data_IF_256323910386
#
_entry.id   IF_256323910386
#
_cell.length_a   1.000
_cell.length_b   1.000
_cell.length_c   1.000
_cell.angle_alpha   90.00
_cell.angle_beta   90.00
_cell.angle_gamma   90.00
#
_symmetry.space_group_name_H-M   'P 1'
#
loop_
_entity.id
_entity.type
_entity.pdbx_description
1 polymer ?
#
# COMPACT_ATOMS: atom_id res chain seq x y z
N UNK A 1 -13.07 3.32 7.73
CA UNK A 1 -11.65 3.84 7.50
C UNK A 1 -11.84 4.79 8.95
N UNK A 2 -10.46 5.34 9.25
CA UNK A 2 -10.09 6.62 10.03
C UNK A 2 -11.46 7.40 9.67
N UNK A 3 -11.38 8.72 10.61
CA UNK A 3 -12.40 9.94 10.37
C UNK A 3 -11.35 10.72 9.12
N UNK A 4 -11.87 10.72 7.96
CA UNK A 4 -11.53 11.78 6.84
C UNK A 4 -11.80 13.14 7.24
N UNK A 5 -10.83 13.93 7.88
CA UNK A 5 -11.04 15.32 7.96
C UNK A 5 -10.40 16.21 8.04
N UNK A 6 -9.22 15.92 6.85
CA UNK A 6 -7.92 16.59 7.19
C UNK A 6 -7.76 16.49 5.37
N UNK A 7 -8.83 16.19 4.85
CA UNK A 7 -8.72 15.83 3.15
C UNK A 7 -8.90 17.38 2.50
N UNK A 8 -8.60 17.46 1.11
CA UNK A 8 -8.83 19.06 0.80
C UNK A 8 -9.26 18.72 -1.04
N UNK A 9 -10.16 19.59 -1.05
CA UNK A 9 -10.71 19.89 -2.54
C UNK A 9 -9.93 19.98 -3.08
N UNK A 10 -9.19 20.38 -5.16
CA UNK A 10 -8.56 21.38 -5.54
C UNK A 10 -8.39 21.91 -5.59
N UNK A 11 -8.78 22.88 -5.11
CA UNK A 11 -9.06 24.53 -4.39
C UNK A 11 -8.58 24.83 -2.72
N UNK A 12 -7.96 23.80 -2.26
CA UNK A 12 -7.16 23.95 -0.94
C UNK A 12 -8.25 23.97 -0.01
N UNK A 13 -9.81 24.13 -0.06
CA UNK A 13 -10.54 23.70 1.18
C UNK A 13 -10.48 22.86 1.50
N UNK A 14 -10.48 22.47 3.51
CA UNK A 14 -11.08 21.29 4.00
C UNK A 14 -12.51 20.41 3.55
N UNK A 15 -12.64 19.33 2.77
CA UNK A 15 -13.82 18.73 2.95
C UNK A 15 -14.21 18.02 3.94
N UNK A 16 -15.64 18.50 3.95
CA UNK A 16 -16.64 17.93 4.75
C UNK A 16 -15.79 16.91 5.38
N UNK A 17 -16.25 16.67 6.73
CA UNK A 17 -15.60 14.98 7.44
C UNK A 17 -16.17 14.11 7.24
N UNK A 18 -15.70 12.98 6.88
CA UNK A 18 -16.48 11.62 6.30
C UNK A 18 -15.43 9.91 6.52
N UNK A 19 -16.26 9.56 6.24
CA UNK A 19 -15.67 8.08 6.27
C UNK A 19 -15.88 6.97 5.28
N UNK A 20 -14.88 6.19 4.68
CA UNK A 20 -15.60 5.47 3.68
C UNK A 20 -15.79 3.85 4.68
N UNK A 21 -16.38 3.38 3.81
CA UNK A 21 -17.01 1.88 4.14
C UNK A 21 -16.95 0.88 3.27
N UNK A 22 -16.26 -0.28 3.12
CA UNK A 22 -16.08 -1.38 2.52
C UNK A 22 -17.18 -2.47 3.29
N UNK A 23 -18.14 -2.59 2.82
CA UNK A 23 -18.91 -3.97 3.00
C UNK A 23 -18.44 -5.09 1.78
N UNK A 24 -18.29 -5.98 2.30
CA UNK A 24 -18.02 -7.70 1.74
C UNK A 24 -18.73 -8.35 2.49
N UNK A 25 -19.25 -9.59 0.51
CA UNK A 25 -20.21 -10.56 0.97
C UNK A 25 -19.57 -11.61 0.33
N UNK A 26 -19.96 -13.09 1.10
CA UNK A 26 -19.53 -14.18 0.85
C UNK A 26 -20.13 -14.64 -1.04
N UNK A 27 -21.35 -14.46 -0.87
CA UNK A 27 -22.29 -14.35 -2.21
C UNK A 27 -22.83 -12.98 -2.69
N UNK A 28 -22.81 -13.14 -4.07
CA UNK A 28 -23.60 -11.72 -4.55
C UNK A 28 -24.81 -11.30 -4.32
N UNK A 29 -24.67 -9.74 -4.42
CA UNK A 29 -25.89 -9.14 -3.83
C UNK A 29 -26.20 -8.11 -5.18
N UNK A 30 -27.70 -8.17 -5.17
CA UNK A 30 -28.20 -6.87 -6.07
C UNK A 30 -27.48 -5.67 -5.45
N UNK A 31 -27.76 -4.52 -6.52
CA UNK A 31 -27.20 -3.21 -6.13
C UNK A 31 -28.80 -2.48 -5.83
N UNK A 32 -29.98 -2.69 -5.65
CA UNK A 32 -30.96 -2.60 -4.69
C UNK A 32 -31.04 -2.92 -3.16
N UNK A 33 -30.31 -4.80 -3.08
CA UNK A 33 -30.13 -4.82 -1.40
C UNK A 33 -28.86 -3.91 -0.93
N UNK A 34 -28.23 -4.01 -2.19
CA UNK A 34 -26.72 -2.92 -0.91
C UNK A 34 -27.49 -0.85 -1.10
N UNK A 35 -28.40 -0.75 -1.56
CA UNK A 35 -28.71 0.51 -1.64
C UNK A 35 -29.60 0.38 -0.15
N UNK A 36 -30.40 -0.59 -0.20
CA UNK A 36 -31.42 -0.67 1.19
C UNK A 36 -31.05 -0.40 2.25
N UNK A 37 -29.42 -1.27 2.29
CA UNK A 37 -28.41 -1.20 3.70
C UNK A 37 -27.67 0.20 3.42
N UNK A 38 -27.48 0.77 2.70
CA UNK A 38 -26.79 2.50 2.74
C UNK A 38 -27.80 2.94 3.00
N UNK A 39 -28.82 3.41 2.85
CA UNK A 39 -30.03 4.10 3.28
C UNK A 39 -30.56 4.39 4.73
N UNK A 40 -30.51 2.71 5.35
CA UNK A 40 -30.66 2.24 7.17
C UNK A 40 -29.83 2.81 7.56
N UNK A 41 -27.99 2.91 6.89
CA UNK A 41 -27.45 3.62 8.34
C UNK A 41 -27.05 5.16 7.58
N UNK A 42 -28.00 5.77 6.61
CA UNK A 42 -27.86 7.12 6.11
C UNK A 42 -26.63 7.66 5.18
N UNK A 43 -25.96 6.56 4.82
CA UNK A 43 -24.62 6.51 3.82
C UNK A 43 -24.96 7.11 2.67
N UNK A 44 -24.01 7.84 1.82
CA UNK A 44 -24.04 7.92 0.14
C UNK A 44 -24.82 6.73 -0.65
N UNK A 45 -24.85 7.02 -1.65
CA UNK A 45 -24.98 5.89 -3.16
C UNK A 45 -24.04 5.24 -3.16
N UNK A 46 -23.96 3.81 -3.07
CA UNK A 46 -22.93 2.82 -3.11
C UNK A 46 -22.28 2.73 -4.21
N UNK A 47 -21.09 2.63 -4.07
CA UNK A 47 -20.39 2.51 -5.77
C UNK A 47 -19.99 0.88 -5.71
N UNK A 48 -19.82 0.08 -6.56
CA UNK A 48 -19.01 -0.86 -7.02
C UNK A 48 -17.56 -0.99 -6.61
N UNK A 49 -17.16 -1.78 -5.53
CA UNK A 49 -15.46 -1.79 -5.45
C UNK A 49 -14.70 -2.67 -6.78
N UNK A 50 -14.02 -2.60 -7.30
CA UNK A 50 -13.26 -2.87 -7.88
C UNK A 50 -11.90 -3.70 -7.24
N UNK A 51 -11.38 -2.95 -6.53
CA UNK A 51 -10.18 -3.74 -5.75
C UNK A 51 -10.55 -3.36 -3.77
N UNK A 52 -10.52 -4.46 -3.73
CA UNK A 52 -11.30 -4.50 -1.76
C UNK A 52 -9.49 -4.10 -0.93
N UNK A 53 -8.28 -4.22 -1.49
CA UNK A 53 -7.35 -4.05 -1.12
C UNK A 53 -6.56 -2.42 -1.41
N UNK A 54 -7.00 -2.11 -2.68
CA UNK A 54 -7.15 -0.76 -3.21
C UNK A 54 -7.83 -0.22 -2.29
N UNK A 55 -9.19 -0.28 -2.01
CA UNK A 55 -9.77 0.87 -1.15
C UNK A 55 -9.13 0.39 -0.10
N UNK A 56 -8.84 -0.10 0.61
CA UNK A 56 -8.51 -0.23 2.53
C UNK A 56 -6.82 0.68 2.17
N UNK A 57 -5.97 0.38 1.45
CA UNK A 57 -4.81 1.20 0.98
C UNK A 57 -5.32 2.44 0.94
N UNK A 58 -6.47 3.19 -0.10
CA UNK A 58 -6.99 4.42 -0.32
C UNK A 58 -7.61 5.03 1.27
N UNK A 59 -8.37 4.26 1.98
CA UNK A 59 -8.60 4.87 3.26
C UNK A 59 -7.72 5.70 3.78
N UNK A 60 -6.07 4.70 4.03
CA UNK A 60 -5.28 5.58 5.05
C UNK A 60 -4.33 6.49 3.82
N UNK A 61 -5.05 6.72 2.69
CA UNK A 61 -4.18 7.54 1.46
C UNK A 61 -2.20 6.55 1.48
N UNK A 62 -2.25 5.41 2.02
CA UNK A 62 -0.94 4.51 1.00
C UNK A 62 -0.41 4.88 0.31
N UNK A 63 -0.50 4.76 -0.95
CA UNK A 63 -0.19 5.09 -2.38
C UNK A 63 -0.72 6.45 -2.54
N UNK A 64 -0.54 7.62 -1.45
CA UNK A 64 -0.91 8.96 -2.06
C UNK A 64 -0.24 9.63 -0.88
N UNK A 65 1.11 9.92 -1.05
CA UNK A 65 2.27 10.35 0.03
C UNK A 65 2.04 12.02 0.05
N UNK A 66 1.69 12.95 -1.20
CA UNK A 66 1.05 14.11 -1.47
C UNK A 66 -0.15 14.04 -0.18
N UNK A 67 -1.11 13.32 0.72
CA UNK A 67 -1.92 13.34 1.23
C UNK A 67 -1.72 13.56 2.63
N UNK A 68 -2.36 13.74 3.64
CA UNK A 68 -2.79 12.93 5.17
C UNK A 68 -2.56 11.82 4.98
N UNK A 69 -2.05 11.31 5.85
CA UNK A 69 -1.79 10.08 6.06
C UNK A 69 -2.50 9.53 7.21
N UNK A 70 -3.36 8.58 7.45
CA UNK A 70 -3.97 8.05 8.53
C UNK A 70 -3.50 6.99 8.90
N UNK A 71 -3.85 6.86 10.70
CA UNK A 71 -2.83 6.08 11.00
C UNK A 71 -3.83 4.59 11.08
N UNK A 72 -3.26 3.51 10.44
CA UNK A 72 -4.00 2.07 10.16
C UNK A 72 -4.80 1.86 11.92
N UNK A 73 -4.35 2.13 12.98
CA UNK A 73 -4.93 2.03 14.24
C UNK A 73 -6.21 2.31 14.25
N UNK A 74 -6.59 3.34 13.94
CA UNK A 74 -7.87 3.90 13.43
C UNK A 74 -8.57 3.17 12.33
N UNK A 75 -8.16 2.27 11.74
CA UNK A 75 -9.33 1.03 10.74
C UNK A 75 -9.99 0.34 12.06
N UNK A 76 -11.20 -0.06 11.84
CA UNK A 76 -12.18 -0.22 12.11
C UNK A 76 -12.77 -1.54 11.38
N UNK A 77 -12.09 -3.43 12.07
CA UNK A 77 -12.97 -4.17 11.30
C UNK A 77 -13.79 -4.90 11.61
N UNK A 78 -14.94 -5.45 11.02
CA UNK A 78 -15.88 -6.49 11.85
C UNK A 78 -16.29 -7.47 10.88
N UNK A 79 -16.33 -8.48 11.32
CA UNK A 79 -16.58 -9.68 10.62
C UNK A 79 -15.93 -10.38 10.30
N UNK A 80 -14.50 -10.68 10.36
CA UNK A 80 -13.36 -11.04 10.58
C UNK A 80 -12.86 -10.36 9.61
N UNK A 81 -12.69 -9.33 8.98
CA UNK A 81 -12.00 -8.65 7.53
C UNK A 81 -10.44 -8.91 8.20
N UNK A 82 -9.60 -9.33 7.69
CA UNK A 82 -8.24 -8.75 7.32
C UNK A 82 -7.57 -7.86 7.29
N UNK A 83 -7.64 -6.76 7.84
CA UNK A 83 -7.22 -5.37 7.71
C UNK A 83 -5.42 -5.27 7.02
N UNK A 84 -4.74 -6.51 7.81
CA UNK A 84 -3.58 -6.59 7.63
C UNK A 84 -3.15 -7.04 6.51
N UNK A 85 -3.63 -8.28 6.35
CA UNK A 85 -3.80 -8.79 4.87
C UNK A 85 -4.50 -7.75 3.28
N UNK A 86 -5.09 -6.99 3.79
CA UNK A 86 -5.79 -6.26 2.54
C UNK A 86 -4.32 -5.17 2.21
N UNK A 87 -3.62 -4.47 3.22
CA UNK A 87 -2.75 -3.62 3.38
C UNK A 87 -1.33 -3.81 2.82
N UNK A 88 -1.46 -5.26 2.86
CA UNK A 88 0.12 -5.44 2.33
C UNK A 88 0.16 -4.88 0.35
N UNK A 89 1.49 -4.69 0.13
CA UNK A 89 1.13 -4.25 -1.11
C UNK A 89 0.78 -5.15 -1.90
N UNK A 90 0.44 -3.96 -3.48
CA UNK A 90 -0.28 -4.85 -4.85
C UNK A 90 0.92 -5.36 -5.51
N UNK A 91 0.28 -6.34 -6.31
CA UNK A 91 1.75 -6.41 -7.25
C UNK A 91 2.34 -5.53 -8.11
N UNK A 92 1.30 -4.67 -8.66
CA UNK A 92 2.08 -3.18 -9.25
C UNK A 92 3.04 -2.13 -8.38
N UNK A 93 2.80 -2.12 -6.96
CA UNK A 93 3.52 -1.20 -5.66
C UNK A 93 4.35 -2.27 -5.59
N UNK A 94 4.89 -3.48 -5.70
CA UNK A 94 5.52 -4.54 -5.31
C UNK A 94 6.86 -3.98 -6.69
N UNK A 95 6.50 -4.18 -7.90
CA UNK A 95 6.99 -3.62 -9.00
C UNK A 95 8.05 -2.60 -8.99
N UNK A 96 6.90 -1.24 -8.96
CA UNK A 96 7.08 -0.03 -8.47
C UNK A 96 8.76 -0.05 -7.01
N UNK A 97 8.38 -1.34 -6.27
CA UNK A 97 9.52 -0.90 -5.34
C UNK A 97 10.88 -1.28 -5.50
N UNK A 98 10.47 -2.69 -6.26
CA UNK A 98 11.78 -3.29 -7.25
C UNK A 98 12.43 -2.68 -7.89
N UNK A 99 11.75 -1.51 -8.23
CA UNK A 99 12.62 -0.62 -9.28
C UNK A 99 13.31 0.48 -8.81
N UNK A 100 12.81 0.94 -7.39
CA UNK A 100 13.11 1.61 -6.57
C UNK A 100 14.17 0.95 -5.70
N UNK A 101 14.36 0.23 -5.47
CA UNK A 101 15.59 -0.81 -5.47
C UNK A 101 16.73 -1.24 -5.97
N UNK A 102 16.29 -1.42 -7.03
CA UNK A 102 17.07 -1.25 -7.99
C UNK A 102 18.51 -0.07 -8.45
N UNK A 103 17.03 0.89 -9.02
CA UNK A 103 17.73 2.63 -9.17
C UNK A 103 18.34 3.03 -7.79
N UNK A 104 18.50 2.95 -6.89
CA UNK A 104 18.96 2.85 -5.53
C UNK A 104 20.58 2.48 -5.60
N UNK A 105 20.55 0.76 -5.62
CA UNK A 105 21.57 -0.16 -5.90
C UNK A 105 22.43 0.33 -6.30
N UNK A 106 21.90 1.08 -7.79
CA UNK A 106 23.34 1.46 -8.84
C UNK A 106 23.57 2.88 -8.52
N UNK A 107 22.51 3.78 -7.94
CA UNK A 107 23.39 5.06 -7.84
C UNK A 107 24.03 5.66 -6.42
N UNK A 108 23.93 3.64 -5.39
CA UNK A 108 24.75 4.30 -4.42
C UNK A 108 25.80 3.12 -4.34
N UNK A 109 25.98 2.37 -5.65
CA UNK A 109 27.10 1.61 -5.56
C UNK A 109 27.04 0.41 -5.07
N UNK A 110 25.80 -0.34 -4.38
CA UNK A 110 25.48 -0.65 -2.93
C UNK A 110 25.88 -2.18 -4.07
N UNK A 111 27.02 -2.85 -3.14
CA UNK A 111 27.24 -4.30 -3.43
C UNK A 111 27.22 -5.22 -2.57
N UNK A 112 27.12 -5.32 -1.51
CA UNK A 112 26.60 -6.26 -0.58
C UNK A 112 25.08 -6.16 -0.27
N UNK A 113 24.10 -7.60 -0.03
CA UNK A 113 22.89 -7.58 -0.06
C UNK A 113 22.54 -7.06 1.76
N UNK A 114 23.25 -7.34 2.63
CA UNK A 114 23.21 -6.80 3.82
C UNK A 114 23.63 -4.78 3.83
N UNK A 115 24.40 -4.19 2.96
CA UNK A 115 23.59 -2.60 2.85
C UNK A 115 22.31 -2.15 2.51
N UNK A 116 21.62 -2.67 1.57
CA UNK A 116 20.50 -2.76 1.27
C UNK A 116 19.84 -3.25 2.04
N UNK A 117 19.68 -4.26 2.76
CA UNK A 117 18.53 -4.82 3.95
C UNK A 117 19.06 -3.85 5.13
N UNK A 118 19.89 -3.32 5.98
CA UNK A 118 20.23 -2.42 6.86
C UNK A 118 19.54 -1.07 6.71
N UNK A 119 19.65 -0.48 5.09
CA UNK A 119 19.41 1.05 4.94
C UNK A 119 17.58 0.46 4.46
N UNK A 120 17.01 -0.26 4.58
CA UNK A 120 15.82 -0.55 4.14
C UNK A 120 14.73 -0.86 5.42
N UNK A 121 15.60 -1.70 6.82
CA UNK A 121 15.47 -1.61 7.90
C UNK A 121 14.98 -0.27 8.55
N UNK A 122 16.25 0.20 8.42
CA UNK A 122 16.41 1.51 9.33
C UNK A 122 15.08 2.87 8.36
N UNK A 123 14.99 2.65 6.95
CA UNK A 123 14.93 4.28 6.43
C UNK A 123 13.08 3.43 5.76
N UNK A 124 13.37 2.82 5.05
CA UNK A 124 11.78 1.93 4.38
C UNK A 124 11.55 0.94 4.97
N UNK A 125 11.06 0.94 6.19
CA UNK A 125 10.56 -0.08 7.06
C UNK A 125 9.02 -0.67 6.75
N UNK A 126 8.30 0.27 6.16
CA UNK A 126 6.97 0.02 6.41
C UNK A 126 6.18 -0.89 4.94
N UNK A 127 7.80 -0.60 3.40
CA UNK A 127 7.74 -0.65 2.15
C UNK A 127 8.80 -2.00 1.72
N UNK A 128 9.88 -1.82 1.73
CA UNK A 128 10.87 -2.52 1.09
C UNK A 128 11.16 -3.34 2.12
N UNK A 129 11.73 -3.06 3.67
CA UNK A 129 11.97 -4.16 3.88
C UNK A 129 11.16 -5.29 4.23
N UNK A 130 9.50 -5.27 4.21
CA UNK A 130 8.61 -6.59 4.51
C UNK A 130 8.75 -6.92 3.02
N UNK A 131 8.71 -6.59 2.06
CA UNK A 131 9.12 -7.27 0.66
C UNK A 131 10.59 -8.00 0.14
N UNK A 132 11.53 -7.19 1.15
CA UNK A 132 13.01 -7.85 0.99
C UNK A 132 13.08 -9.35 2.43
N UNK A 133 11.78 -9.18 3.51
CA UNK A 133 11.96 -9.92 4.08
C UNK A 133 11.36 -11.20 3.75
N UNK A 134 10.05 -11.38 2.69
CA UNK A 134 9.26 -12.00 2.10
C UNK A 134 9.37 -13.07 1.10
N UNK A 135 9.98 -12.09 0.14
CA UNK A 135 10.13 -12.66 -1.36
C UNK A 135 11.42 -11.72 -2.04
N UNK A 136 11.22 -10.66 -1.71
CA UNK A 136 12.44 -9.80 -2.34
C UNK A 136 14.11 -10.63 -2.21
N UNK A 137 14.78 -11.24 -1.15
CA UNK A 137 15.69 -11.83 -1.22
C UNK A 137 16.88 -12.09 -2.33
N UNK A 138 15.56 -13.25 -2.98
CA UNK A 138 16.69 -13.73 -3.87
C UNK A 138 16.78 -13.15 -5.03
N UNK A 139 15.41 -12.17 -5.85
CA UNK A 139 15.55 -11.47 -6.79
C UNK A 139 16.76 -10.22 -6.96
N UNK A 140 16.46 -9.60 -5.67
CA UNK A 140 17.47 -8.32 -5.02
C UNK A 140 19.00 -8.73 -4.96
N UNK A 141 19.18 -9.90 -4.26
CA UNK A 141 20.81 -10.36 -3.92
C UNK A 141 20.74 -11.13 -5.61
N UNK A 142 20.32 -11.42 -5.81
CA UNK A 142 20.78 -12.02 -7.39
C UNK A 142 21.36 -10.88 -8.34
N UNK A 143 20.31 -10.00 -8.59
CA UNK A 143 21.07 -8.62 -9.13
C UNK A 143 22.24 -7.92 -8.29
N UNK A 144 22.42 -7.65 -7.05
CA UNK A 144 23.69 -7.48 -6.60
C UNK A 144 24.72 -8.11 -6.76
N UNK A 145 24.88 -9.57 -6.94
CA UNK A 145 25.72 -10.53 -7.30
C UNK A 145 26.55 -10.09 -8.91
N UNK A 146 25.45 -9.93 -9.36
CA UNK A 146 25.66 -10.01 -10.86
C UNK A 146 25.89 -8.80 -11.28
N UNK A 147 25.99 -7.50 -10.79
CA UNK A 147 26.30 -6.27 -10.58
C UNK A 147 27.90 -6.43 -10.20
N UNK A 148 28.24 -6.78 -9.34
CA UNK A 148 29.60 -7.35 -8.60
C UNK A 148 30.54 -7.92 -9.79
N UNK A 149 29.64 -8.98 -10.23
CA UNK A 149 30.42 -9.56 -11.26
C UNK A 149 31.11 -9.01 -12.23
N UNK A 150 30.09 -8.09 -12.52
CA UNK A 150 30.13 -7.42 -14.14
C UNK A 150 31.27 -6.08 -13.60
N UNK A 151 31.40 -5.88 -12.59
CA UNK A 151 32.56 -4.48 -12.08
C UNK A 151 33.95 -4.97 -11.87
N UNK A 152 34.15 -5.94 -11.49
CA UNK A 152 34.86 -7.01 -11.38
C UNK A 152 35.80 -7.25 -12.48
N UNK A 153 34.72 -7.80 -13.84
CA UNK A 153 35.72 -7.94 -15.25
C UNK A 153 35.69 -7.09 -16.14
N UNK A 154 35.55 -5.98 -15.56
CA UNK A 154 35.68 -4.71 -16.29
C UNK A 154 36.99 -3.50 -16.21
N UNK A 155 37.18 -4.74 -14.84
CA UNK A 155 38.92 -4.24 -14.50
C UNK A 155 40.35 -4.87 -14.25
#
# INVERSE_FOLDING_TARGET
>A
SPLHDKDTNPNGEIKKAHKHILVMYDGVKSYNQILELTERINATVPQKCGSAKGLVRYMLHMDNPEKYQYDREDMIAHGGADILEMLKPTSASRYEMFKEMTSFIVENDIREYEELWIYAMEHRFDDWFPLLADNGTFAINTFIKSRRHRIKDNK
#
